data_IF_627965463067
#
_entry.id   IF_627965463067
#
_cell.length_a   1.000
_cell.length_b   1.000
_cell.length_c   1.000
_cell.angle_alpha   90.00
_cell.angle_beta   90.00
_cell.angle_gamma   90.00
#
_symmetry.space_group_name_H-M   'P 1'
#
loop_
_entity.id
_entity.type
_entity.pdbx_description
1 polymer ?
#
# COMPACT_ATOMS: atom_id res chain seq x y z
N UNK A 1 21.59 -62.30 -4.46
CA UNK A 1 20.04 -62.20 -4.25
C UNK A 1 19.67 -60.83 -3.02
N UNK A 2 19.08 -60.01 -4.46
CA UNK A 2 18.58 -58.08 -3.13
C UNK A 2 17.49 -58.44 -3.70
N UNK A 3 16.71 -58.44 -2.87
CA UNK A 3 15.39 -57.93 -3.09
C UNK A 3 14.77 -56.83 -2.54
N UNK A 4 14.38 -55.97 -3.85
CA UNK A 4 13.66 -54.30 -4.25
C UNK A 4 12.67 -54.87 -3.01
N UNK A 5 13.04 -53.79 -1.65
CA UNK A 5 11.47 -53.21 -0.86
C UNK A 5 10.74 -52.61 -1.97
N UNK A 6 9.88 -53.06 -2.21
CA UNK A 6 8.51 -51.96 -2.72
C UNK A 6 8.25 -51.07 -2.01
N UNK A 7 8.34 -49.73 -2.40
CA UNK A 7 7.54 -49.08 -1.83
C UNK A 7 5.91 -49.24 -1.51
N UNK A 8 5.16 -48.92 -0.88
CA UNK A 8 4.30 -49.74 -0.23
C UNK A 8 3.16 -48.66 -0.41
N UNK A 9 3.55 -47.21 -1.02
CA UNK A 9 2.58 -46.26 -1.49
C UNK A 9 1.79 -46.38 -3.02
N UNK A 10 2.24 -47.14 -3.82
CA UNK A 10 2.30 -47.32 -5.07
C UNK A 10 0.99 -48.43 -5.32
N UNK A 11 -0.11 -48.65 -4.68
CA UNK A 11 -1.35 -49.83 -4.40
C UNK A 11 -2.67 -49.01 -4.29
N UNK A 12 -2.87 -47.47 -4.27
CA UNK A 12 -4.02 -47.01 -4.36
C UNK A 12 -4.60 -46.95 -6.10
N UNK A 13 -5.76 -47.12 -5.71
CA UNK A 13 -6.55 -47.13 -6.94
C UNK A 13 -6.71 -45.08 -6.58
N UNK A 14 -6.74 -44.93 -7.89
CA UNK A 14 -6.82 -43.49 -8.09
C UNK A 14 -7.72 -43.48 -7.96
N UNK A 15 -8.64 -42.03 -7.15
CA UNK A 15 -10.27 -42.02 -7.08
C UNK A 15 -10.61 -40.87 -7.83
N UNK A 16 -10.60 -41.05 -8.93
CA UNK A 16 -10.70 -39.30 -9.78
C UNK A 16 -12.16 -38.83 -9.45
N UNK A 17 -13.15 -39.34 -9.09
CA UNK A 17 -14.32 -38.43 -7.84
C UNK A 17 -13.93 -37.40 -7.35
N UNK A 18 -12.88 -38.25 -6.21
CA UNK A 18 -12.74 -37.50 -4.71
C UNK A 18 -11.44 -36.53 -5.37
N UNK A 19 -10.77 -36.74 -6.56
CA UNK A 19 -9.69 -35.93 -7.21
C UNK A 19 -10.54 -34.55 -7.64
N UNK A 20 -11.35 -34.68 -8.43
CA UNK A 20 -12.11 -34.16 -9.14
C UNK A 20 -13.10 -33.07 -7.89
N UNK A 21 -13.84 -33.52 -7.02
CA UNK A 21 -14.21 -33.30 -6.00
C UNK A 21 -13.10 -32.28 -5.24
N UNK A 22 -11.71 -32.61 -5.04
CA UNK A 22 -10.74 -31.73 -4.36
C UNK A 22 -10.43 -30.84 -5.25
N UNK A 23 -10.53 -30.68 -6.63
CA UNK A 23 -9.99 -29.64 -7.11
C UNK A 23 -11.04 -28.93 -7.71
N UNK A 24 -12.21 -29.17 -7.40
CA UNK A 24 -13.74 -28.31 -7.82
C UNK A 24 -13.84 -27.33 -5.90
N UNK A 25 -13.77 -28.03 -5.10
CA UNK A 25 -13.45 -27.53 -3.78
C UNK A 25 -11.98 -26.60 -3.48
N UNK A 26 -11.07 -26.52 -3.80
CA UNK A 26 -9.85 -25.90 -4.15
C UNK A 26 -9.83 -24.75 -5.19
N UNK A 27 -10.95 -24.32 -6.07
CA UNK A 27 -11.22 -23.38 -6.87
C UNK A 27 -11.60 -22.93 -6.29
N UNK A 28 -12.73 -23.26 -5.68
CA UNK A 28 -13.82 -22.48 -5.17
C UNK A 28 -12.74 -21.19 -3.85
N UNK A 29 -12.16 -22.08 -3.12
CA UNK A 29 -11.43 -21.77 -2.01
C UNK A 29 -10.57 -20.49 -2.76
N UNK A 30 -9.65 -20.56 -3.96
CA UNK A 30 -8.47 -19.89 -3.84
C UNK A 30 -9.63 -18.52 -4.80
N UNK A 31 -10.72 -19.05 -5.16
CA UNK A 31 -11.83 -17.88 -6.03
C UNK A 31 -12.29 -16.94 -4.65
N UNK A 32 -12.46 -17.36 -3.97
CA UNK A 32 -12.85 -16.41 -2.62
C UNK A 32 -12.07 -16.02 -1.87
N UNK A 33 -10.65 -16.22 -1.41
CA UNK A 33 -9.53 -15.96 -1.26
C UNK A 33 -8.87 -14.70 -1.87
N UNK A 34 -9.20 -14.90 -3.07
CA UNK A 34 -8.69 -14.14 -4.19
C UNK A 34 -9.46 -12.82 -3.80
N UNK A 35 -10.90 -13.10 -4.12
CA UNK A 35 -11.85 -11.68 -4.33
C UNK A 35 -12.20 -11.09 -2.81
N UNK A 36 -11.67 -11.59 -1.59
CA UNK A 36 -11.49 -11.20 -0.42
C UNK A 36 -9.96 -10.29 -0.33
N UNK A 37 -9.14 -10.83 -1.06
CA UNK A 37 -7.97 -10.25 -1.07
C UNK A 37 -7.69 -9.19 -1.92
N UNK A 38 -8.64 -8.99 -3.05
CA UNK A 38 -9.03 -8.00 -3.98
C UNK A 38 -9.55 -6.87 -3.43
N UNK A 39 -10.77 -6.63 -2.71
CA UNK A 39 -11.79 -5.87 -1.67
C UNK A 39 -11.01 -5.63 -0.59
N UNK A 40 -10.15 -5.98 -0.12
CA UNK A 40 -9.03 -5.60 0.83
C UNK A 40 -8.17 -4.30 0.73
N UNK A 41 -7.29 -4.88 -0.95
CA UNK A 41 -6.85 -4.07 -1.65
C UNK A 41 -7.23 -2.79 -2.09
N UNK A 42 -8.57 -3.00 -2.78
CA UNK A 42 -9.15 -1.71 -3.07
C UNK A 42 -9.33 -0.82 -2.01
N UNK A 43 -9.84 -0.98 -0.89
CA UNK A 43 -10.36 -0.57 0.16
C UNK A 43 -8.40 0.30 0.94
N UNK A 44 -7.82 -0.13 1.17
CA UNK A 44 -6.22 0.30 1.18
C UNK A 44 -6.04 1.34 0.61
N UNK A 45 -5.76 0.94 -0.88
CA UNK A 45 -5.39 1.57 -2.25
C UNK A 45 -6.73 2.80 -1.61
N UNK A 46 -7.78 3.29 -1.64
CA UNK A 46 -8.44 4.10 -1.60
C UNK A 46 -8.18 4.83 -0.56
N UNK A 47 -8.17 4.23 0.42
CA UNK A 47 -7.61 5.20 1.50
C UNK A 47 -6.25 5.72 1.76
N UNK A 48 -5.29 5.47 0.79
CA UNK A 48 -3.91 5.94 0.52
C UNK A 48 -3.94 6.72 -0.51
N UNK A 49 -5.29 6.97 -1.34
CA UNK A 49 -5.22 8.14 -2.24
C UNK A 49 -6.04 8.86 -1.30
N UNK A 50 -7.09 9.10 -0.35
CA UNK A 50 -7.91 9.92 0.11
C UNK A 50 -7.29 10.78 0.92
N UNK A 51 -5.98 10.10 1.80
CA UNK A 51 -5.37 10.11 2.66
C UNK A 51 -4.17 11.47 1.37
N UNK A 52 -3.69 10.70 0.64
CA UNK A 52 -3.01 11.31 -0.15
C UNK A 52 -3.29 13.23 -0.30
N UNK A 53 -4.51 13.11 -0.91
CA UNK A 53 -5.47 14.35 -1.36
C UNK A 53 -5.30 15.05 -0.17
N UNK A 54 -5.83 14.34 0.95
CA UNK A 54 -6.43 15.74 1.65
C UNK A 54 -4.93 15.86 2.23
N UNK A 55 -3.65 15.18 2.73
CA UNK A 55 -2.45 15.97 2.74
C UNK A 55 -1.95 16.71 1.66
N UNK A 56 -2.16 16.63 0.26
CA UNK A 56 -2.15 17.79 -0.35
C UNK A 56 -2.80 18.81 -0.61
N UNK A 57 -3.92 19.00 -0.73
CA UNK A 57 -4.92 19.78 -0.32
C UNK A 57 -4.41 20.84 0.96
N UNK A 58 -3.90 20.33 2.28
CA UNK A 58 -3.25 20.92 3.03
C UNK A 58 -2.60 21.48 3.00
N UNK A 59 -1.15 20.76 2.90
CA UNK A 59 0.07 21.80 2.24
C UNK A 59 0.05 22.51 0.91
N UNK A 60 -0.55 22.54 0.38
CA UNK A 60 -1.28 23.55 -1.05
C UNK A 60 -1.80 24.73 -0.33
N UNK A 61 -3.03 24.80 0.45
CA UNK A 61 -3.66 25.65 1.40
C UNK A 61 -2.52 26.59 2.29
N UNK A 62 -1.49 25.67 2.47
CA UNK A 62 -0.25 26.30 3.67
C UNK A 62 0.64 27.21 2.55
N UNK A 63 0.86 26.55 1.78
CA UNK A 63 1.85 27.33 0.72
C UNK A 63 1.09 28.45 0.15
N UNK A 64 -0.10 28.87 -0.01
CA UNK A 64 -0.78 29.86 -0.40
C UNK A 64 -0.75 31.08 0.54
N UNK A 65 -1.38 30.21 1.51
CA UNK A 65 -1.09 31.38 3.09
C UNK A 65 0.27 32.07 3.29
N UNK A 66 1.30 31.53 3.29
CA UNK A 66 2.36 31.71 3.48
C UNK A 66 2.29 32.70 1.91
N UNK A 67 2.56 32.24 0.78
CA UNK A 67 2.52 33.69 -0.21
C UNK A 67 2.08 34.79 -0.33
N UNK A 68 0.47 34.20 0.49
CA UNK A 68 -0.08 35.89 0.82
C UNK A 68 0.17 36.71 1.71
N UNK A 69 1.14 36.02 2.78
CA UNK A 69 2.00 36.93 3.81
C UNK A 69 3.07 37.04 3.57
N UNK A 70 3.67 36.79 2.74
CA UNK A 70 5.19 37.23 1.84
C UNK A 70 4.63 38.39 0.78
N UNK A 71 3.31 38.77 0.35
CA UNK A 71 2.92 39.56 -0.18
C UNK A 71 2.73 40.61 0.66
N UNK A 72 1.91 40.40 1.56
CA UNK A 72 1.22 41.57 2.63
C UNK A 72 3.03 41.95 3.22
N UNK A 73 3.80 41.16 3.87
CA UNK A 73 5.49 41.41 4.40
C UNK A 73 5.81 42.09 3.41
N UNK A 74 6.05 41.75 2.42
CA UNK A 74 6.85 42.94 0.78
C UNK A 74 6.19 44.25 1.15
N UNK A 75 4.83 44.80 0.98
CA UNK A 75 4.20 45.59 1.22
C UNK A 75 4.33 46.74 1.80
N UNK A 76 4.06 45.72 3.43
CA UNK A 76 4.74 46.67 4.75
C UNK A 76 5.89 47.64 4.65
N UNK A 77 7.30 46.49 4.03
CA UNK A 77 7.87 46.64 4.17
C UNK A 77 8.51 47.85 2.93
N UNK A 78 7.58 47.90 2.05
CA UNK A 78 7.96 49.03 1.02
C UNK A 78 7.28 50.36 1.75
N UNK A 79 6.50 50.34 2.51
CA UNK A 79 5.47 51.08 2.79
C UNK A 79 5.95 51.71 4.17
N UNK A 80 7.29 51.36 4.51
CA UNK A 80 8.01 51.80 6.01
C UNK A 80 8.93 52.84 5.85
N UNK A 81 8.89 53.75 6.46
CA UNK A 81 9.35 55.23 6.47
C UNK A 81 10.90 54.88 7.11
N UNK A 82 10.81 54.25 8.04
CA UNK A 82 12.19 54.04 8.57
C UNK A 82 12.91 53.02 8.19
N UNK A 83 14.88 52.89 8.32
CA UNK A 83 15.67 52.17 7.20
C UNK A 83 15.88 50.52 8.74
N UNK A 84 15.17 50.86 10.09
CA UNK A 84 14.45 49.87 11.00
C UNK A 84 13.90 49.33 10.20
N UNK A 85 12.37 49.55 10.14
CA UNK A 85 11.37 48.77 9.39
C UNK A 85 11.21 48.21 8.63
N UNK A 86 12.05 49.00 7.67
CA UNK A 86 12.47 48.44 6.03
C UNK A 86 13.36 46.60 6.20
N UNK A 87 14.26 47.19 7.19
CA UNK A 87 15.42 45.55 7.54
C UNK A 87 14.17 44.82 8.08
N UNK A 88 13.51 44.84 9.16
CA UNK A 88 12.76 44.27 9.64
C UNK A 88 11.58 43.62 8.74
N UNK A 89 10.87 44.11 7.81
CA UNK A 89 10.14 43.48 6.97
C UNK A 89 11.04 42.81 6.05
N UNK A 90 12.34 43.19 5.08
CA UNK A 90 12.85 41.77 4.73
C UNK A 90 13.03 41.02 5.66
N UNK A 91 13.64 40.89 6.65
CA UNK A 91 14.14 40.05 7.39
C UNK A 91 12.74 38.82 7.60
N UNK A 92 11.64 39.26 7.89
CA UNK A 92 10.58 38.79 7.79
C UNK A 92 10.07 38.05 6.74
N UNK A 93 10.44 38.63 5.30
CA UNK A 93 10.07 38.14 4.22
C UNK A 93 11.18 36.93 3.87
N UNK A 94 12.32 37.05 4.54
CA UNK A 94 13.13 36.12 3.84
C UNK A 94 12.19 34.87 5.03
N UNK A 95 12.21 34.62 5.95
CA UNK A 95 11.61 33.94 7.13
C UNK A 95 10.22 32.97 6.48
N UNK A 96 9.75 34.05 5.82
CA UNK A 96 8.30 33.25 5.31
C UNK A 96 8.77 32.41 4.02
N UNK A 97 9.46 32.67 3.16
CA UNK A 97 10.44 32.25 2.05
C UNK A 97 10.92 31.36 2.43
N UNK A 98 11.80 30.89 3.39
CA UNK A 98 12.31 29.66 4.06
C UNK A 98 11.22 28.61 3.97
N UNK A 99 10.78 29.07 5.26
CA UNK A 99 9.08 27.95 5.45
C UNK A 99 8.33 27.43 4.55
N UNK A 100 7.75 28.85 3.21
CA UNK A 100 7.41 28.38 2.18
C UNK A 100 8.12 27.27 1.03
N UNK A 101 9.57 26.93 1.09
CA UNK A 101 10.56 26.44 0.49
C UNK A 101 10.20 24.79 1.31
N UNK A 102 10.54 24.84 2.35
CA UNK A 102 10.23 23.95 3.61
C UNK A 102 9.01 22.96 3.63
N UNK A 103 7.78 23.54 3.20
CA UNK A 103 6.55 23.36 2.87
C UNK A 103 6.57 22.35 1.94
N UNK A 104 7.09 23.03 0.47
CA UNK A 104 7.51 22.47 -1.06
C UNK A 104 8.05 21.43 -0.87
N UNK A 105 9.45 21.68 0.52
CA UNK A 105 9.84 20.14 -0.16
C UNK A 105 8.86 18.66 0.71
N UNK A 106 8.33 19.21 1.83
CA UNK A 106 7.46 18.31 2.70
C UNK A 106 5.92 17.92 1.70
N UNK A 107 5.79 18.44 0.60
CA UNK A 107 5.18 17.93 -0.56
C UNK A 107 5.52 16.98 -1.61
N UNK A 108 6.97 17.17 -1.40
CA UNK A 108 7.09 16.42 -2.67
C UNK A 108 7.80 14.73 -1.84
N UNK A 109 8.38 15.14 -0.25
CA UNK A 109 8.68 14.24 0.29
C UNK A 109 7.47 13.21 1.04
N UNK A 110 6.07 13.88 1.21
CA UNK A 110 4.82 13.31 1.17
C UNK A 110 4.69 12.40 0.00
N UNK A 111 4.27 12.73 -1.31
CA UNK A 111 4.35 12.29 -2.20
C UNK A 111 4.98 11.12 -2.93
N UNK A 112 6.49 11.11 -2.58
CA UNK A 112 7.43 10.21 -2.56
C UNK A 112 7.30 8.91 -1.35
N UNK A 113 6.22 8.79 -0.35
CA UNK A 113 6.27 8.53 0.70
C UNK A 113 5.06 7.68 0.43
N UNK A 114 4.05 8.51 -0.30
CA UNK A 114 2.84 7.62 -0.80
C UNK A 114 3.27 6.94 -1.86
N UNK A 115 3.83 6.82 -3.08
CA UNK A 115 4.41 5.86 -3.77
C UNK A 115 5.26 5.06 -3.28
N UNK A 116 5.72 4.97 -2.42
CA UNK A 116 6.26 3.84 -1.69
C UNK A 116 5.66 3.00 -0.72
N UNK A 117 4.33 3.85 -0.40
CA UNK A 117 3.33 2.91 0.04
C UNK A 117 2.48 1.87 -0.74
N UNK A 118 1.92 2.89 -2.17
CA UNK A 118 1.89 2.09 -3.38
C UNK A 118 2.29 1.02 -3.74
N UNK A 119 3.39 0.74 -3.89
CA UNK A 119 4.60 0.13 -4.01
C UNK A 119 4.65 -1.40 -3.41
N UNK A 120 4.65 -0.93 -1.85
CA UNK A 120 4.30 -2.19 -1.11
C UNK A 120 3.23 -2.76 -0.89
N UNK A 121 2.43 -1.87 -0.85
CA UNK A 121 0.78 -2.58 -1.23
C UNK A 121 0.72 -3.60 -2.56
N UNK A 122 1.68 -3.28 -3.73
CA UNK A 122 1.31 -4.05 -4.49
C UNK A 122 2.20 -5.26 -4.59
N UNK A 123 3.26 -5.11 -3.57
CA UNK A 123 4.62 -6.29 -3.63
C UNK A 123 4.19 -7.24 -2.56
N UNK A 124 3.03 -6.80 -1.46
CA UNK A 124 2.01 -7.85 -0.56
C UNK A 124 1.51 -8.63 -1.18
N UNK A 125 0.39 -7.70 -2.12
CA UNK A 125 -0.59 -8.93 -3.02
C UNK A 125 0.14 -9.59 -3.86
N UNK A 126 1.03 -9.13 -5.01
CA UNK A 126 1.61 -10.14 -5.63
C UNK A 126 2.58 -11.44 -4.75
N UNK A 127 3.16 -11.60 -3.68
CA UNK A 127 2.96 -12.38 -2.54
C UNK A 127 1.80 -13.24 -2.35
N UNK A 128 0.76 -12.29 -1.64
CA UNK A 128 -0.36 -13.23 -1.13
C UNK A 128 -0.55 -14.02 -2.37
N UNK A 129 -0.80 -13.74 -4.02
CA UNK A 129 -1.05 -14.50 -5.01
C UNK A 129 0.04 -15.68 -5.37
N UNK A 130 1.10 -15.35 -5.06
CA UNK A 130 2.09 -16.35 -4.84
C UNK A 130 2.53 -17.52 -4.03
N UNK A 131 1.60 -17.50 -2.54
CA UNK A 131 1.44 -18.15 -1.94
C UNK A 131 0.90 -19.60 -2.19
N UNK A 132 1.46 -20.91 -2.08
CA UNK A 132 1.09 -21.73 -2.67
C UNK A 132 0.35 -22.75 -1.70
N UNK A 133 -1.03 -23.13 -2.20
CA UNK A 133 -1.66 -23.74 -1.45
C UNK A 133 -0.80 -25.27 -1.05
N UNK A 134 -0.52 -26.10 -0.25
CA UNK A 134 -0.06 -27.10 0.01
C UNK A 134 -1.32 -28.09 0.86
N UNK A 135 -1.25 -29.29 0.05
CA UNK A 135 -2.31 -30.39 0.53
C UNK A 135 -1.95 -31.85 1.40
N UNK A 136 -2.64 -32.22 2.30
CA UNK A 136 -1.39 -33.18 3.15
C UNK A 136 -2.84 -34.34 3.11
N UNK A 137 -2.65 -35.53 2.68
CA UNK A 137 -3.42 -36.69 3.50
C UNK A 137 -3.06 -37.31 4.42
N UNK A 138 -4.58 -36.54 5.34
CA UNK A 138 -4.55 -37.15 6.63
C UNK A 138 -4.83 -39.02 7.27
N UNK A 139 -5.91 -39.17 6.35
CA UNK A 139 -5.80 -40.75 6.41
C UNK A 139 -6.95 -41.26 5.04
N UNK A 140 -7.11 -42.32 5.00
CA UNK A 140 -8.10 -42.83 4.11
C UNK A 140 -8.76 -43.77 4.82
N UNK A 141 -10.29 -43.99 4.38
CA UNK A 141 -11.09 -44.55 5.39
C UNK A 141 -11.70 -45.77 4.68
N UNK A 142 -11.69 -47.08 4.60
CA UNK A 142 -12.06 -48.18 3.62
C UNK A 142 -13.50 -48.77 4.58
N UNK A 143 -14.30 -48.61 3.44
CA UNK A 143 -16.02 -49.36 4.21
C UNK A 143 -16.46 -50.58 3.40
N UNK A 144 -16.71 -51.73 3.90
CA UNK A 144 -17.69 -52.75 2.71
C UNK A 144 -19.11 -52.86 3.36
N UNK A 145 -20.20 -52.58 2.59
CA UNK A 145 -21.67 -52.97 2.62
C UNK A 145 -21.23 -54.20 2.66
N UNK A 146 -21.87 -54.71 3.87
CA UNK A 146 -22.73 -56.17 4.01
C UNK A 146 -24.14 -56.23 3.81
#
# INVERSE_FOLDING_TARGET
>A
MSAKVGNPLSLFPEHPILESEINEHREVIQQVISQRNAAIFEAEAEKLHGWADDLKVGLEQEIKDLDRQIKEARRTATAALTLEDKLAGQKQVKALEQQRNGKRRALFDAQDEIDRQRERLIAEIEDKLKQRTSMTMLFTIRWRLT
#
